data_IF_374041910134
#
_entry.id   IF_374041910134
#
_cell.length_a   1.000
_cell.length_b   1.000
_cell.length_c   1.000
_cell.angle_alpha   90.00
_cell.angle_beta   90.00
_cell.angle_gamma   90.00
#
_symmetry.space_group_name_H-M   'P 1'
#
loop_
_entity.id
_entity.type
_entity.pdbx_description
1 polymer ?
#
# COMPACT_ATOMS: atom_id res chain seq x y z
N UNK A 1 20.02 16.91 -7.19
CA UNK A 1 19.78 15.62 -8.68
C UNK A 1 20.13 14.53 -8.04
N UNK A 2 21.18 14.29 -7.40
CA UNK A 2 21.98 13.33 -6.99
C UNK A 2 21.04 12.72 -4.98
N UNK A 3 20.24 13.66 -4.24
CA UNK A 3 19.17 13.28 -3.67
C UNK A 3 18.11 12.89 -4.39
N UNK A 4 17.34 13.37 -5.32
CA UNK A 4 16.33 12.89 -6.10
C UNK A 4 16.48 11.58 -6.91
N UNK A 5 17.68 11.20 -7.26
CA UNK A 5 18.01 9.69 -7.34
C UNK A 5 17.90 9.00 -6.64
N UNK A 6 18.84 8.99 -5.14
CA UNK A 6 19.04 8.36 -4.24
C UNK A 6 17.45 7.28 -3.19
N UNK A 7 16.42 9.16 -3.69
CA UNK A 7 14.72 8.62 -2.88
C UNK A 7 14.35 7.79 -3.92
N UNK A 8 14.67 8.21 -5.27
CA UNK A 8 13.78 7.10 -6.23
C UNK A 8 14.68 5.98 -6.46
N UNK A 9 16.45 5.54 -5.93
CA UNK A 9 16.44 4.50 -5.99
C UNK A 9 16.32 3.05 -4.71
N UNK A 10 15.54 3.70 -3.43
CA UNK A 10 13.91 3.30 -2.85
C UNK A 10 13.08 2.59 -3.70
N UNK A 11 12.58 3.23 -4.39
CA UNK A 11 11.39 2.84 -5.44
C UNK A 11 11.83 1.82 -6.31
N UNK A 12 12.80 1.91 -7.17
CA UNK A 12 13.38 0.77 -8.23
C UNK A 12 14.12 -0.63 -6.66
N UNK A 13 14.40 -0.13 -6.03
CA UNK A 13 14.91 -1.36 -5.37
C UNK A 13 13.14 -2.32 -4.87
N UNK A 14 12.65 -1.63 -4.34
CA UNK A 14 11.04 -2.23 -3.84
C UNK A 14 10.16 -2.73 -5.09
N UNK A 15 10.10 -2.46 -6.53
CA UNK A 15 9.69 -2.52 -7.23
C UNK A 15 10.04 -3.61 -7.77
N UNK A 16 11.93 -3.77 -7.92
CA UNK A 16 12.43 -5.02 -8.56
C UNK A 16 12.33 -6.25 -7.83
N UNK A 17 12.25 -5.77 -6.13
CA UNK A 17 12.07 -6.79 -4.93
C UNK A 17 10.26 -7.50 -5.52
N UNK A 18 9.46 -6.99 -5.46
CA UNK A 18 8.35 -7.32 -5.70
C UNK A 18 7.83 -7.60 -7.13
N UNK A 19 8.65 -7.36 -8.14
CA UNK A 19 8.14 -8.00 -9.72
C UNK A 19 9.41 -9.40 -9.83
N UNK A 20 10.35 -8.80 -9.23
CA UNK A 20 10.63 -10.48 -9.29
C UNK A 20 11.12 -11.87 -8.71
N UNK A 21 9.35 -11.51 -8.44
CA UNK A 21 9.45 -12.77 -7.35
C UNK A 21 8.63 -14.26 -8.18
N UNK A 22 9.38 -15.27 -7.77
CA UNK A 22 7.79 -16.92 -8.14
C UNK A 22 7.13 -17.16 -7.02
N UNK A 23 6.74 -16.03 -6.17
CA UNK A 23 6.43 -16.11 -4.89
C UNK A 23 4.78 -15.14 -4.67
N UNK A 24 3.98 -15.40 -3.96
CA UNK A 24 2.91 -14.41 -3.44
C UNK A 24 3.45 -12.84 -3.06
N UNK A 25 3.39 -11.83 -3.95
CA UNK A 25 3.44 -10.72 -3.94
C UNK A 25 2.77 -9.72 -2.87
N UNK A 26 1.31 -10.45 -2.98
CA UNK A 26 0.65 -9.76 -2.04
C UNK A 26 1.09 -10.22 -0.37
N UNK A 27 1.04 -11.29 -0.04
CA UNK A 27 1.98 -11.20 1.14
C UNK A 27 3.35 -10.13 1.85
N UNK A 28 3.71 -9.64 1.03
CA UNK A 28 4.70 -8.70 1.48
C UNK A 28 4.48 -7.41 0.75
N UNK A 29 3.28 -6.64 -0.47
CA UNK A 29 2.78 -5.57 -0.20
C UNK A 29 2.99 -4.47 0.65
N UNK A 30 2.33 -4.74 1.89
CA UNK A 30 1.62 -4.31 3.06
C UNK A 30 2.80 -4.29 4.16
N UNK A 31 3.94 -5.25 3.86
CA UNK A 31 4.66 -5.03 5.15
C UNK A 31 5.93 -4.10 4.39
N UNK A 32 5.95 -4.14 2.91
CA UNK A 32 7.01 -3.44 2.18
C UNK A 32 6.74 -1.72 2.29
N UNK A 33 5.46 -1.46 1.80
CA UNK A 33 4.70 -0.53 2.48
C UNK A 33 4.99 0.05 3.68
N UNK A 34 4.47 -0.48 4.49
CA UNK A 34 4.79 0.00 6.12
C UNK A 34 6.30 0.59 6.32
N UNK A 35 7.19 -0.44 5.90
CA UNK A 35 8.80 0.06 5.62
C UNK A 35 8.88 1.61 5.37
N UNK A 36 8.47 1.37 3.77
CA UNK A 36 8.65 2.80 3.14
C UNK A 36 8.40 3.88 4.10
N UNK A 37 7.01 3.47 4.39
CA UNK A 37 6.57 5.16 5.61
C UNK A 37 7.24 5.46 6.64
N UNK A 38 8.02 3.97 6.98
CA UNK A 38 8.62 4.14 8.44
C UNK A 38 10.09 4.98 7.83
N UNK A 39 10.51 4.68 6.78
CA UNK A 39 11.53 5.20 6.37
C UNK A 39 11.24 6.97 6.22
N UNK A 40 10.12 7.49 5.55
CA UNK A 40 10.07 8.78 5.44
C UNK A 40 8.98 9.12 6.83
N UNK A 41 8.56 8.19 7.95
CA UNK A 41 8.84 8.97 8.90
C UNK A 41 9.83 9.54 9.51
N UNK A 42 10.17 11.00 9.30
CA UNK A 42 11.19 12.03 10.55
C UNK A 42 10.88 11.58 11.85
N UNK A 43 11.93 11.95 12.39
CA UNK A 43 11.35 11.85 14.11
C UNK A 43 10.60 13.68 14.64
N UNK A 44 10.46 14.48 13.54
CA UNK A 44 10.28 15.43 13.53
C UNK A 44 8.41 15.55 12.87
N UNK A 45 7.95 14.98 12.13
CA UNK A 45 7.01 14.06 11.79
C UNK A 45 6.05 13.42 12.20
N UNK A 46 6.15 13.86 13.79
CA UNK A 46 4.90 13.63 14.28
C UNK A 46 3.62 14.06 13.27
N UNK A 47 3.21 13.26 12.51
CA UNK A 47 1.59 13.69 11.78
C UNK A 47 0.47 13.42 12.87
N UNK A 48 0.71 14.39 13.42
CA UNK A 48 -0.53 14.31 14.59
C UNK A 48 -1.79 14.12 13.50
N UNK A 49 -2.47 13.06 14.02
CA UNK A 49 -3.43 12.69 12.75
C UNK A 49 -4.53 13.69 12.92
N UNK A 50 -4.80 14.59 13.58
CA UNK A 50 -5.06 15.86 13.76
C UNK A 50 -5.07 17.43 13.38
N UNK A 51 -3.80 17.44 13.19
CA UNK A 51 -3.36 18.31 12.11
C UNK A 51 -2.49 17.56 10.80
N UNK A 52 -3.96 17.88 9.40
CA UNK A 52 -2.89 18.18 8.29
C UNK A 52 -3.70 18.97 7.23
N UNK A 53 -3.80 20.00 6.43
CA UNK A 53 -3.96 19.62 5.61
C UNK A 53 -3.78 18.53 4.42
N UNK A 54 -5.01 17.83 4.23
CA UNK A 54 -4.45 16.15 3.28
C UNK A 54 -4.66 17.01 2.04
N UNK A 55 -3.48 17.09 1.66
CA UNK A 55 -3.55 17.04 0.07
C UNK A 55 -4.45 16.40 -0.78
N UNK A 56 -5.35 16.73 -1.62
CA UNK A 56 -6.34 16.23 -2.39
C UNK A 56 -5.59 15.84 -3.36
N UNK A 57 -5.61 14.63 -3.15
CA UNK A 57 -4.76 13.86 -4.72
C UNK A 57 -5.92 13.06 -5.76
N UNK A 58 -7.31 13.22 -4.91
CA UNK A 58 -8.21 12.60 -5.79
C UNK A 58 -8.11 13.52 -7.42
N UNK A 59 -7.82 14.74 -7.60
CA UNK A 59 -8.08 15.47 -8.65
C UNK A 59 -6.46 15.30 -9.55
N UNK A 60 -5.76 14.37 -9.23
CA UNK A 60 -4.30 14.05 -10.24
C UNK A 60 -4.39 13.02 -11.06
N UNK A 61 -4.87 13.28 -11.96
CA UNK A 61 -4.23 12.52 -13.19
C UNK A 61 -2.83 11.54 -13.03
N UNK A 62 -2.64 10.82 -13.10
CA UNK A 62 -1.40 10.14 -13.01
C UNK A 62 -1.27 9.96 -14.35
N UNK A 63 0.02 9.26 -14.71
CA UNK A 63 0.41 8.97 -15.88
C UNK A 63 -0.32 7.69 -16.36
N UNK A 64 -0.48 6.30 -15.36
CA UNK A 64 -1.20 5.20 -15.48
C UNK A 64 -3.03 5.48 -15.45
N UNK A 65 -3.31 6.67 -15.53
CA UNK A 65 -4.83 7.11 -16.09
C UNK A 65 -5.19 7.23 -17.65
N UNK A 66 -3.85 7.00 -18.30
CA UNK A 66 -4.02 7.51 -19.60
C UNK A 66 -4.11 6.86 -20.58
N UNK A 67 -5.26 5.72 -20.51
CA UNK A 67 -5.78 4.63 -21.61
C UNK A 67 -6.51 5.57 -22.44
N UNK A 68 -6.52 6.50 -23.17
CA UNK A 68 -6.69 6.71 -24.53
C UNK A 68 -7.29 8.33 -24.08
N UNK A 69 -6.88 9.44 -24.13
CA UNK A 69 -6.97 10.26 -25.63
C UNK A 69 -6.02 11.28 -25.77
N UNK A 70 -5.21 11.92 -27.10
CA UNK A 70 -4.47 12.57 -27.61
C UNK A 70 -5.65 13.83 -26.94
N UNK A 71 -5.26 14.59 -26.07
CA UNK A 71 -5.37 15.99 -26.30
C UNK A 71 -4.93 17.15 -24.93
N UNK A 72 -4.41 17.79 -25.77
CA UNK A 72 -3.36 19.63 -24.82
C UNK A 72 -2.62 19.03 -24.29
N UNK A 73 -1.24 19.43 -24.00
CA UNK A 73 0.23 19.24 -23.52
C UNK A 73 0.15 20.66 -22.65
N UNK A 74 -1.46 21.05 -22.10
CA UNK A 74 -1.02 22.15 -20.71
C UNK A 74 -2.43 21.68 -20.21
N UNK A 75 -1.93 20.75 -19.62
CA UNK A 75 -2.55 20.93 -17.74
C UNK A 75 -1.55 20.57 -16.96
N UNK A 76 -0.19 21.84 -16.82
CA UNK A 76 0.41 21.79 -15.95
C UNK A 76 0.11 21.74 -14.34
N UNK A 77 0.77 20.54 -13.97
CA UNK A 77 0.66 20.18 -12.48
C UNK A 77 0.41 21.24 -11.37
N UNK A 78 -0.41 21.44 -10.83
CA UNK A 78 -0.08 22.16 -9.69
C UNK A 78 0.60 21.27 -8.51
N UNK A 79 1.48 21.47 -8.29
CA UNK A 79 2.99 21.33 -7.72
C UNK A 79 1.96 21.60 -6.21
N UNK A 80 2.55 20.47 -5.61
CA UNK A 80 2.39 20.77 -3.80
C UNK A 80 2.86 21.49 -3.16
N UNK A 81 1.91 23.32 -2.58
CA UNK A 81 3.44 23.99 -1.84
C UNK A 81 3.98 23.71 -1.11
N UNK A 82 4.16 22.41 -1.04
CA UNK A 82 5.68 21.96 0.14
C UNK A 82 7.18 21.36 -0.68
N UNK A 83 7.82 22.53 -0.08
CA UNK A 83 9.32 22.05 -0.87
C UNK A 83 10.04 20.57 -0.28
N UNK A 84 8.93 19.88 0.52
CA UNK A 84 9.61 19.03 0.70
C UNK A 84 9.29 17.50 0.43
N UNK A 85 10.20 17.06 -0.57
CA UNK A 85 9.93 15.74 -1.29
C UNK A 85 9.70 14.61 -0.40
N UNK A 86 10.06 14.77 0.35
CA UNK A 86 9.64 13.52 1.73
C UNK A 86 8.35 13.31 2.10
N UNK A 87 7.75 14.60 1.79
CA UNK A 87 6.49 14.72 3.08
C UNK A 87 5.20 14.33 1.57
N UNK A 88 5.73 14.80 0.67
CA UNK A 88 4.70 14.39 -0.65
C UNK A 88 5.00 13.20 -0.38
N UNK A 89 5.49 12.55 -0.74
CA UNK A 89 5.30 10.94 -0.87
C UNK A 89 4.97 10.06 0.09
N UNK A 90 5.31 10.62 2.03
CA UNK A 90 4.61 9.90 2.79
C UNK A 90 3.05 10.29 2.67
N UNK A 91 2.77 11.67 2.36
CA UNK A 91 1.07 11.72 2.45
C UNK A 91 0.59 11.10 0.73
N UNK A 92 1.42 10.87 -0.16
CA UNK A 92 0.80 9.89 -1.32
C UNK A 92 0.63 8.50 -0.69
N UNK A 93 1.93 8.04 0.03
CA UNK A 93 1.71 6.53 0.76
C UNK A 93 0.58 6.41 1.62
N UNK A 94 0.24 7.39 2.26
CA UNK A 94 -0.86 7.45 2.98
C UNK A 94 -2.14 6.88 2.48
N UNK A 95 -2.40 8.11 1.33
CA UNK A 95 -3.42 8.19 0.54
C UNK A 95 -3.78 6.96 -0.58
N UNK A 96 -2.66 6.64 -1.07
CA UNK A 96 -2.64 5.08 -2.13
C UNK A 96 -3.14 4.41 -1.34
N UNK A 97 -1.88 4.04 -0.51
CA UNK A 97 -1.60 2.85 0.50
C UNK A 97 -1.98 2.90 1.88
N UNK A 98 -3.69 3.56 1.74
CA UNK A 98 -3.68 3.93 3.92
C UNK A 98 -4.16 2.51 4.35
N UNK A 99 -4.69 1.34 3.73
CA UNK A 99 -5.46 0.49 4.33
C UNK A 99 -4.70 -0.90 3.52
N UNK A 100 -4.38 -2.36 4.24
CA UNK A 100 -4.33 -3.15 3.84
C UNK A 100 -5.78 -3.80 3.45
N UNK A 101 -5.86 -4.26 2.11
CA UNK A 101 -7.16 -4.67 1.74
C UNK A 101 -7.16 -6.27 2.84
N UNK A 102 -8.26 -6.70 3.14
CA UNK A 102 -8.82 -8.03 3.60
C UNK A 102 -7.93 -9.02 2.69
N UNK A 103 -7.80 -8.83 0.95
CA UNK A 103 -6.92 -10.12 0.29
C UNK A 103 -5.66 -10.09 0.63
N UNK A 104 -4.94 -9.03 0.74
CA UNK A 104 -3.80 -8.57 0.95
C UNK A 104 -3.40 -9.53 2.38
N UNK A 105 -4.26 -8.81 3.48
CA UNK A 105 -3.63 -9.34 5.05
C UNK A 105 -4.34 -10.86 5.17
N UNK A 106 -4.98 -11.39 4.73
CA UNK A 106 -5.38 -12.97 4.46
C UNK A 106 -4.06 -13.24 3.92
N UNK A 107 -3.45 -12.73 2.55
CA UNK A 107 -2.57 -13.42 2.03
C UNK A 107 -0.97 -12.87 2.80
N UNK A 108 -0.70 -12.34 3.47
CA UNK A 108 0.11 -12.14 4.50
C UNK A 108 0.16 -13.14 5.90
N UNK A 109 -1.42 -13.17 5.91
CA UNK A 109 -1.21 -14.34 7.78
C UNK A 109 -1.03 -15.73 7.11
N UNK A 110 -1.50 -16.10 5.77
CA UNK A 110 -1.29 -17.29 5.30
C UNK A 110 0.11 -17.61 4.96
N UNK A 111 1.01 -16.54 4.93
CA UNK A 111 2.36 -16.50 4.55
C UNK A 111 2.52 -16.94 6.05
N UNK A 112 3.73 -17.79 6.64
CA UNK A 112 4.20 -18.56 8.05
C UNK A 112 5.29 -17.54 8.37
N UNK A 113 5.86 -16.22 7.15
CA UNK A 113 6.56 -15.39 7.59
C UNK A 113 6.35 -14.31 8.35
N UNK A 114 4.94 -13.66 8.10
CA UNK A 114 3.91 -12.85 8.15
C UNK A 114 2.82 -13.11 9.14
N UNK A 115 2.85 -14.17 9.93
CA UNK A 115 1.74 -15.03 10.78
C UNK A 115 0.78 -14.06 11.63
N UNK A 116 2.21 -13.11 12.26
CA UNK A 116 1.81 -11.96 13.56
C UNK A 116 1.17 -11.20 12.92
N UNK A 117 1.30 -10.84 11.70
CA UNK A 117 1.26 -9.52 10.84
C UNK A 117 1.38 -8.21 12.13
N UNK A 118 2.34 -8.32 11.79
CA UNK A 118 3.19 -7.25 12.57
C UNK A 118 2.45 -5.76 12.50
N UNK A 119 3.05 -5.43 11.33
CA UNK A 119 2.63 -4.25 10.39
C UNK A 119 0.78 -3.79 10.35
N UNK A 120 0.02 -4.66 11.20
CA UNK A 120 -1.22 -4.74 10.83
C UNK A 120 -1.92 -5.52 12.77
N UNK A 121 -1.36 -5.47 13.29
CA UNK A 121 -2.00 -6.07 14.82
C UNK A 121 -3.08 -5.77 15.17
N UNK A 122 -3.79 -4.76 14.79
CA UNK A 122 -4.97 -4.30 15.40
C UNK A 122 -6.28 -4.79 14.30
N UNK A 123 -5.76 -5.37 13.11
CA UNK A 123 -6.42 -6.11 12.32
C UNK A 123 -6.52 -7.50 12.59
N UNK A 124 -5.35 -8.09 12.74
CA UNK A 124 -5.22 -9.55 13.13
C UNK A 124 -6.54 -10.53 13.73
N UNK A 125 -7.52 -10.43 14.78
CA UNK A 125 -8.61 -10.49 14.83
C UNK A 125 -9.73 -11.01 13.77
N UNK A 126 -9.40 -9.51 13.42
CA UNK A 126 -10.80 -9.89 12.00
C UNK A 126 -10.53 -10.34 11.10
N UNK A 127 -8.97 -10.50 10.70
CA UNK A 127 -8.74 -11.59 9.83
C UNK A 127 -8.49 -13.11 9.71
N UNK A 128 -8.61 -13.58 11.19
CA UNK A 128 -8.65 -14.77 11.48
C UNK A 128 -10.25 -15.15 11.47
N UNK A 129 -10.69 -14.10 12.09
CA UNK A 129 -12.41 -14.63 12.15
C UNK A 129 -12.93 -15.06 10.20
N UNK A 130 -12.63 -13.60 9.84
CA UNK A 130 -12.94 -14.09 8.02
C UNK A 130 -12.33 -15.28 7.47
N UNK A 131 -10.96 -15.42 7.69
CA UNK A 131 -10.55 -17.09 7.50
C UNK A 131 -11.53 -18.20 7.91
N UNK A 132 -11.77 -18.17 9.08
CA UNK A 132 -12.44 -19.18 9.58
C UNK A 132 -14.12 -19.51 8.51
N UNK A 133 -14.97 -18.26 8.97
CA UNK A 133 -15.71 -18.03 8.15
C UNK A 133 -15.94 -18.60 7.13
N UNK A 134 -14.86 -18.45 6.20
CA UNK A 134 -14.70 -18.88 4.80
C UNK A 134 -14.77 -20.22 4.89
N UNK A 135 -13.57 -20.66 5.38
CA UNK A 135 -13.26 -22.06 5.55
C UNK A 135 -14.33 -23.06 6.10
N UNK A 136 -15.43 -22.44 6.95
CA UNK A 136 -16.23 -22.93 7.47
C UNK A 136 -17.51 -22.94 6.07
N UNK A 137 -17.99 -21.80 5.68
CA UNK A 137 -18.23 -21.77 4.62
C UNK A 137 -18.08 -23.12 3.06
N UNK A 138 -16.74 -23.27 3.20
CA UNK A 138 -16.34 -23.96 1.87
C UNK A 138 -16.50 -25.85 2.57
N UNK A 139 -16.46 -26.12 3.61
CA UNK A 139 -16.65 -26.90 4.09
C UNK A 139 -18.60 -27.88 4.27
N UNK A 140 -19.28 -26.72 4.22
CA UNK A 140 -20.74 -27.26 4.12
C UNK A 140 -20.77 -27.17 2.95
N UNK A 141 -20.30 -26.36 1.72
CA UNK A 141 -20.42 -26.75 0.45
C UNK A 141 -20.26 -27.82 -0.34
N UNK A 142 -18.86 -27.92 0.40
CA UNK A 142 -18.12 -29.92 -0.44
C UNK A 142 -19.02 -30.71 0.48
N UNK A 143 -20.10 -30.65 1.55
CA UNK A 143 -20.93 -31.38 2.05
C UNK A 143 -22.14 -31.77 1.35
N UNK A 144 -22.87 -30.67 1.01
CA UNK A 144 -23.60 -30.96 -0.14
C UNK A 144 -23.69 -31.33 -1.53
N UNK A 145 -22.58 -31.42 -1.85
CA UNK A 145 -21.83 -32.12 -3.43
C UNK A 145 -21.31 -33.44 -3.29
N UNK A 146 -21.49 -34.19 -2.26
CA UNK A 146 -21.36 -35.24 -2.04
C UNK A 146 -23.01 -36.26 -1.90
N UNK A 147 -23.97 -35.33 -1.78
CA UNK A 147 -25.46 -36.14 -1.80
C UNK A 147 -26.32 -35.27 -2.62
#
# INVERSE_FOLDING_TARGET
MEELVNLLRLFKEVTTFLSGSNYPTFSLIHLTISTIKSIFKSDDLLLDENKNKIEDFSNTLTILDNEKEESNEEELLEQPENDNDEEIILQALYNYWNVPSNIALKAAFLDPRFKDLTFARSKKDQIIHLIQDELNLANQTNRKSFT
#
